data_IF_710829178764
#
_entry.id   IF_710829178764
#
_cell.length_a   1.000
_cell.length_b   1.000
_cell.length_c   1.000
_cell.angle_alpha   90.00
_cell.angle_beta   90.00
_cell.angle_gamma   90.00
#
_symmetry.space_group_name_H-M   'P 1'
#
loop_
_entity.id
_entity.type
_entity.pdbx_description
1 polymer ?
#
# COMPACT_ATOMS: atom_id res chain seq x y z
N UNK A 1 0.68 18.44 1.69
CA UNK A 1 1.21 18.77 0.29
C UNK A 1 1.56 17.18 -0.09
N UNK A 2 1.17 16.75 -1.62
CA UNK A 2 1.14 16.18 -2.53
C UNK A 2 2.60 15.79 -2.97
N UNK A 3 2.62 14.59 -3.28
CA UNK A 3 4.50 13.89 -3.15
C UNK A 3 4.98 14.62 -4.42
N UNK A 4 6.02 15.30 -4.85
CA UNK A 4 6.60 16.07 -5.63
C UNK A 4 6.91 14.76 -6.77
N UNK A 5 6.67 15.35 -7.69
CA UNK A 5 6.87 13.96 -9.16
C UNK A 5 7.70 13.22 -8.75
N UNK A 6 7.82 11.74 -8.36
CA UNK A 6 8.89 11.07 -8.20
C UNK A 6 9.46 10.24 -9.84
N UNK A 7 10.01 11.54 -10.75
CA UNK A 7 10.20 11.44 -12.09
C UNK A 7 11.19 9.63 -12.55
N UNK A 8 12.16 9.66 -11.68
CA UNK A 8 13.04 9.01 -11.73
C UNK A 8 12.66 7.24 -11.77
N UNK A 9 11.26 7.22 -10.58
CA UNK A 9 10.20 5.58 -10.88
C UNK A 9 9.76 5.92 -11.90
N UNK A 10 9.05 6.96 -12.71
CA UNK A 10 8.08 7.01 -13.37
C UNK A 10 9.23 6.62 -14.55
N UNK A 11 10.47 6.90 -14.66
CA UNK A 11 10.62 7.01 -16.06
C UNK A 11 11.38 5.24 -15.71
N UNK A 12 11.90 5.10 -15.11
CA UNK A 12 12.36 3.56 -14.54
C UNK A 12 10.89 2.57 -14.96
N UNK A 13 9.82 2.86 -14.11
CA UNK A 13 8.85 1.78 -14.61
C UNK A 13 8.42 1.76 -16.30
N UNK A 14 8.54 3.22 -17.10
CA UNK A 14 8.29 3.26 -18.11
C UNK A 14 9.25 2.34 -18.83
N UNK A 15 10.62 2.29 -18.69
CA UNK A 15 11.61 1.81 -19.64
C UNK A 15 11.36 0.00 -19.26
N UNK A 16 11.05 -0.35 -18.13
CA UNK A 16 11.00 -1.54 -17.39
C UNK A 16 9.54 -2.02 -18.09
N UNK A 17 8.54 -1.07 -18.70
CA UNK A 17 7.14 -2.22 -19.09
C UNK A 17 7.34 -2.23 -20.55
N UNK A 18 8.31 -1.02 -21.48
CA UNK A 18 8.88 -1.04 -22.35
C UNK A 18 10.16 -2.43 -22.90
N UNK A 19 10.34 -2.96 -21.74
CA UNK A 19 11.54 -4.03 -22.01
C UNK A 19 10.38 -5.00 -21.75
N UNK A 20 9.30 -4.95 -21.05
CA UNK A 20 8.61 -6.47 -20.83
C UNK A 20 7.69 -6.80 -21.58
N UNK A 21 7.43 -5.45 -22.34
CA UNK A 21 6.88 -5.74 -24.43
C UNK A 21 7.25 -6.05 -25.07
N UNK A 22 8.40 -5.55 -24.74
CA UNK A 22 9.52 -5.96 -25.92
C UNK A 22 9.88 -8.01 -26.07
N UNK A 23 10.22 -8.52 -24.21
CA UNK A 23 10.08 -9.73 -23.96
C UNK A 23 9.02 -10.93 -24.68
N UNK A 24 8.03 -10.32 -24.47
CA UNK A 24 6.75 -10.47 -24.67
C UNK A 24 6.61 -10.92 -26.67
N UNK A 25 6.83 -9.65 -27.12
CA UNK A 25 6.68 -9.50 -28.31
C UNK A 25 7.65 -10.98 -29.27
N UNK A 26 9.11 -10.86 -28.49
CA UNK A 26 10.05 -11.85 -28.75
C UNK A 26 9.42 -13.51 -28.60
N UNK A 27 9.06 -13.50 -27.09
CA UNK A 27 8.35 -14.56 -27.47
C UNK A 27 7.33 -15.08 -28.09
N UNK A 28 6.36 -14.60 -28.39
CA UNK A 28 5.24 -14.55 -28.98
C UNK A 28 5.72 -14.70 -31.07
N UNK A 29 6.67 -14.14 -31.00
CA UNK A 29 7.44 -14.33 -32.48
C UNK A 29 8.57 -16.01 -32.82
N UNK A 30 8.91 -16.39 -31.85
CA UNK A 30 9.36 -17.80 -31.22
C UNK A 30 8.30 -18.66 -31.52
N UNK A 31 7.40 -18.68 -30.58
CA UNK A 31 6.16 -19.63 -30.55
C UNK A 31 5.60 -19.81 -31.86
N UNK A 32 5.58 -18.32 -32.32
CA UNK A 32 4.74 -18.53 -34.02
C UNK A 32 5.79 -19.10 -35.48
N UNK A 33 7.13 -19.83 -34.97
CA UNK A 33 7.75 -20.07 -35.74
C UNK A 33 7.93 -21.38 -35.36
N UNK A 34 7.50 -22.25 -34.29
CA UNK A 34 7.49 -23.65 -34.01
C UNK A 34 5.95 -24.22 -34.40
N UNK A 35 4.68 -23.17 -34.34
CA UNK A 35 3.95 -23.98 -35.12
C UNK A 35 3.77 -24.13 -36.60
N UNK A 36 4.14 -23.66 -37.43
CA UNK A 36 4.00 -23.85 -38.91
C UNK A 36 4.79 -25.19 -39.52
N UNK A 37 5.06 -25.95 -38.58
CA UNK A 37 6.12 -27.85 -39.10
C UNK A 37 5.39 -28.60 -37.58
N UNK A 38 4.27 -28.88 -38.12
CA UNK A 38 3.74 -30.18 -37.63
C UNK A 38 1.94 -30.50 -38.32
N UNK A 39 2.18 -30.52 -39.65
CA UNK A 39 0.56 -30.74 -40.11
C UNK A 39 0.84 -32.56 -39.21
N UNK A 40 -0.27 -33.34 -38.41
CA UNK A 40 -0.86 -34.44 -38.57
C UNK A 40 -1.98 -34.44 -37.60
N UNK A 41 -2.73 -34.91 -38.38
CA UNK A 41 -4.38 -35.85 -38.46
C UNK A 41 -4.38 -36.57 -36.61
N UNK A 42 -5.84 -36.06 -36.38
CA UNK A 42 -6.49 -37.01 -35.85
C UNK A 42 -6.86 -37.20 -34.28
N UNK A 43 -8.20 -37.44 -33.68
CA UNK A 43 -8.68 -38.04 -32.73
C UNK A 43 -9.20 -37.25 -31.53
N UNK A 44 -10.63 -36.59 -31.86
CA UNK A 44 -11.73 -37.12 -30.80
C UNK A 44 -11.25 -36.92 -29.17
N UNK A 45 -12.15 -36.23 -28.66
CA UNK A 45 -11.71 -35.70 -27.44
C UNK A 45 -13.04 -35.35 -26.82
N UNK A 46 -14.18 -36.15 -27.26
CA UNK A 46 -15.61 -36.34 -26.72
C UNK A 46 -15.63 -37.26 -25.22
N UNK A 47 -14.75 -37.48 -24.40
CA UNK A 47 -14.62 -38.22 -24.00
C UNK A 47 -14.51 -37.80 -22.64
N UNK A 48 -14.40 -36.20 -22.31
CA UNK A 48 -14.16 -35.40 -20.70
C UNK A 48 -15.52 -35.01 -20.62
N UNK A 49 -17.18 -35.05 -21.12
CA UNK A 49 -18.10 -34.97 -20.80
C UNK A 49 -18.96 -35.61 -20.04
N UNK A 50 -18.74 -36.64 -19.62
CA UNK A 50 -19.44 -37.73 -18.27
C UNK A 50 -19.08 -37.82 -16.70
N UNK A 51 -18.47 -36.51 -16.81
CA UNK A 51 -17.87 -36.30 -15.60
C UNK A 51 -18.25 -34.47 -14.52
N UNK A 52 -19.62 -34.70 -15.69
CA UNK A 52 -20.41 -33.65 -15.27
C UNK A 52 -22.04 -33.47 -15.05
N UNK A 53 -22.36 -34.77 -15.57
CA UNK A 53 -23.56 -35.17 -15.55
C UNK A 53 -23.99 -36.62 -14.33
N UNK A 54 -23.18 -37.24 -14.03
CA UNK A 54 -23.33 -38.00 -12.74
C UNK A 54 -23.54 -37.32 -11.29
N UNK A 55 -24.46 -36.99 -11.09
CA UNK A 55 -24.60 -36.08 -9.40
C UNK A 55 -25.11 -35.17 -9.20
N UNK A 56 -25.85 -34.43 -10.15
CA UNK A 56 -26.30 -33.29 -9.67
C UNK A 56 -28.28 -33.74 -9.78
N UNK A 57 -28.89 -33.99 -8.53
CA UNK A 57 -29.92 -34.34 -8.23
C UNK A 57 -30.85 -33.53 -9.44
N UNK A 58 -31.74 -34.33 -10.44
CA UNK A 58 -32.98 -33.79 -10.81
C UNK A 58 -33.87 -33.34 -10.17
N UNK A 59 -34.48 -31.69 -10.18
CA UNK A 59 -35.12 -31.12 -9.63
C UNK A 59 -36.75 -31.79 -9.30
N UNK A 60 -36.90 -32.40 -8.36
CA UNK A 60 -38.28 -33.37 -8.13
C UNK A 60 -38.23 -34.80 -7.67
N UNK A 61 -37.06 -35.62 -6.80
CA UNK A 61 -37.03 -36.00 -5.86
C UNK A 61 -36.73 -35.92 -4.72
N UNK A 62 -37.83 -35.78 -4.11
CA UNK A 62 -37.33 -35.46 -2.74
C UNK A 62 -36.81 -36.04 -1.56
N UNK A 63 -35.72 -35.90 -1.11
CA UNK A 63 -34.93 -36.84 -0.23
C UNK A 63 -33.63 -36.41 0.43
N UNK A 64 -33.45 -35.17 0.72
CA UNK A 64 -33.10 -34.73 1.65
C UNK A 64 -31.22 -34.12 1.39
N UNK A 65 -30.77 -35.05 0.04
CA UNK A 65 -29.65 -34.58 -0.35
C UNK A 65 -28.63 -33.36 -1.08
N UNK A 66 -29.65 -32.57 -1.46
CA UNK A 66 -29.79 -31.63 -2.15
C UNK A 66 -29.19 -30.42 -1.55
N UNK A 67 -29.80 -30.05 -0.08
CA UNK A 67 -29.49 -29.01 0.78
C UNK A 67 -28.36 -28.97 1.07
N UNK A 68 -28.08 -30.78 1.40
CA UNK A 68 -26.34 -30.57 1.97
C UNK A 68 -24.72 -30.34 0.93
N UNK A 69 -25.55 -30.68 -0.59
CA UNK A 69 -24.51 -30.16 -0.83
C UNK A 69 -24.50 -28.51 -1.83
N UNK A 70 -25.95 -28.09 -1.79
CA UNK A 70 -25.96 -26.83 -1.79
C UNK A 70 -25.09 -25.88 -0.67
N UNK A 71 -25.54 -26.57 0.64
CA UNK A 71 -24.95 -26.04 1.86
C UNK A 71 -23.64 -26.25 1.95
N UNK A 72 -23.15 -27.17 1.29
CA UNK A 72 -21.51 -27.20 0.99
C UNK A 72 -20.54 -26.52 0.08
N UNK A 73 -21.61 -26.11 -1.26
CA UNK A 73 -21.37 -25.20 -1.62
C UNK A 73 -21.21 -23.57 -1.58
N UNK A 74 -22.59 -23.04 -0.82
CA UNK A 74 -22.63 -21.90 -0.10
C UNK A 74 -21.34 -21.61 0.91
N UNK A 75 -20.60 -22.52 1.85
CA UNK A 75 -20.13 -23.03 2.66
C UNK A 75 -18.85 -22.43 2.22
N UNK A 76 -18.63 -23.36 0.79
CA UNK A 76 -17.29 -23.27 -0.27
C UNK A 76 -17.42 -21.67 -0.25
N UNK A 77 -18.43 -20.83 -1.18
CA UNK A 77 -18.29 -19.58 -1.59
C UNK A 77 -17.90 -18.77 -0.28
N UNK A 78 -18.48 -19.10 1.01
CA UNK A 78 -18.19 -18.27 1.83
C UNK A 78 -16.43 -18.14 2.05
N UNK A 79 -16.07 -19.73 2.23
CA UNK A 79 -14.48 -19.31 2.81
C UNK A 79 -13.87 -18.77 1.37
N UNK A 80 -13.84 -18.65 0.22
CA UNK A 80 -13.45 -17.94 -0.78
C UNK A 80 -13.81 -16.79 -0.69
N UNK A 81 -14.68 -16.22 -0.09
CA UNK A 81 -15.01 -14.61 -0.64
C UNK A 81 -14.42 -14.29 0.47
N UNK A 82 -14.52 -14.54 2.14
CA UNK A 82 -13.58 -14.65 3.42
C UNK A 82 -12.05 -14.65 2.95
N UNK A 83 -11.07 -15.10 1.99
CA UNK A 83 -10.05 -15.36 1.93
C UNK A 83 -9.69 -14.24 0.97
N UNK A 84 -11.04 -14.10 -0.29
CA UNK A 84 -10.61 -12.71 -1.32
C UNK A 84 -10.60 -11.32 0.26
N UNK A 85 -11.31 -11.24 0.61
CA UNK A 85 -11.48 -10.00 1.65
C UNK A 85 -10.48 -9.77 2.60
N UNK A 86 -9.70 -11.04 2.97
CA UNK A 86 -8.49 -11.01 3.93
C UNK A 86 -7.48 -10.93 2.76
N UNK A 87 -7.47 -11.33 1.73
CA UNK A 87 -6.26 -10.97 0.89
C UNK A 87 -6.21 -9.31 0.38
N UNK A 88 -7.47 -8.74 0.25
CA UNK A 88 -7.29 -7.34 -0.06
C UNK A 88 -7.12 -6.25 0.93
N UNK A 89 -7.80 -6.71 1.86
CA UNK A 89 -7.19 -6.01 3.45
C UNK A 89 -5.56 -5.89 3.72
N UNK A 90 -5.17 -7.41 3.37
CA UNK A 90 -3.65 -7.62 3.78
C UNK A 90 -2.68 -6.83 3.14
N UNK A 91 -3.22 -6.44 1.34
CA UNK A 91 -2.58 -5.83 0.60
C UNK A 91 -2.99 -4.32 0.78
N UNK A 92 -4.03 -3.84 1.06
CA UNK A 92 -4.39 -2.35 1.98
C UNK A 92 -3.50 -2.18 2.80
N UNK A 93 -2.96 -2.91 3.51
CA UNK A 93 -2.19 -2.57 5.18
C UNK A 93 -0.36 -2.73 4.60
N UNK A 94 0.00 -2.88 3.26
CA UNK A 94 0.96 -3.21 2.34
C UNK A 94 1.57 -4.49 2.74
N UNK A 95 1.02 -5.80 2.49
CA UNK A 95 1.53 -7.26 2.92
C UNK A 95 1.64 -7.34 1.20
N UNK A 96 2.84 -7.83 0.95
CA UNK A 96 2.78 -8.16 -0.15
C UNK A 96 2.99 -7.39 -1.51
N UNK A 97 2.54 -5.89 -0.89
CA UNK A 97 2.52 -4.89 -2.05
C UNK A 97 3.47 -3.49 -1.31
N UNK A 98 4.11 -2.82 -2.26
CA UNK A 98 4.88 -1.65 -2.12
C UNK A 98 4.68 -0.38 -2.14
N UNK A 99 3.79 -0.01 -0.79
CA UNK A 99 2.88 1.00 -0.21
C UNK A 99 3.14 2.21 0.12
N UNK A 100 3.33 3.40 -0.78
CA UNK A 100 3.50 4.78 -0.17
C UNK A 100 2.84 5.25 0.83
N UNK A 101 3.08 5.44 1.48
CA UNK A 101 2.49 6.46 2.61
C UNK A 101 3.40 7.85 3.23
N UNK A 102 2.01 8.29 3.96
CA UNK A 102 2.58 9.56 4.34
C UNK A 102 4.18 9.77 5.41
N UNK A 103 4.95 10.93 5.23
CA UNK A 103 6.17 10.66 6.57
C UNK A 103 5.78 10.27 7.46
N UNK A 104 4.58 11.00 8.16
CA UNK A 104 4.32 11.13 9.34
C UNK A 104 4.03 9.26 9.74
N UNK A 105 3.70 8.43 9.01
CA UNK A 105 2.85 7.63 9.54
C UNK A 105 3.36 6.29 8.93
N UNK A 106 5.07 6.39 8.35
CA UNK A 106 5.72 4.88 7.63
C UNK A 106 5.83 4.51 8.78
N UNK A 107 6.66 5.39 9.51
CA UNK A 107 7.42 4.37 10.81
C UNK A 107 6.76 4.13 11.36
N UNK A 108 5.09 4.38 12.18
CA UNK A 108 4.27 3.88 12.62
C UNK A 108 3.70 2.35 12.26
N UNK A 109 3.40 2.37 10.59
CA UNK A 109 2.57 1.29 9.95
C UNK A 109 3.53 0.25 10.02
N UNK A 110 5.29 0.38 10.18
CA UNK A 110 6.02 -0.63 10.58
C UNK A 110 6.08 -1.23 12.04
N UNK A 111 5.25 -0.65 13.01
CA UNK A 111 5.36 -1.06 14.33
C UNK A 111 6.53 0.09 15.15
N UNK A 112 7.63 0.97 14.39
CA UNK A 112 7.93 1.82 15.41
C UNK A 112 7.35 2.71 15.96
N UNK A 113 7.55 2.71 17.61
CA UNK A 113 6.95 4.05 18.27
C UNK A 113 6.11 3.22 19.23
N UNK A 114 5.83 1.74 18.88
CA UNK A 114 4.62 1.50 19.46
C UNK A 114 4.67 0.72 20.94
N UNK A 115 6.14 0.68 21.58
CA UNK A 115 6.64 0.19 22.93
C UNK A 115 5.72 0.53 23.96
N UNK A 116 5.14 1.73 24.03
CA UNK A 116 4.49 2.40 25.15
C UNK A 116 2.67 2.15 25.18
N UNK A 117 2.56 1.06 23.88
CA UNK A 117 1.21 1.07 23.39
C UNK A 117 0.92 -0.37 23.50
N UNK A 118 1.51 -1.28 23.76
CA UNK A 118 1.28 -2.61 24.08
C UNK A 118 0.64 -3.31 25.04
N UNK A 119 -0.42 -2.19 25.59
CA UNK A 119 -1.39 -2.60 26.83
C UNK A 119 -2.34 -2.19 26.75
N UNK A 120 -2.90 -1.37 25.68
CA UNK A 120 -4.37 -0.63 25.22
C UNK A 120 -4.79 -0.75 24.21
N UNK A 121 -4.39 -0.47 22.85
CA UNK A 121 -4.67 -0.27 21.91
C UNK A 121 -4.70 -1.29 20.87
N UNK A 122 -5.39 -1.35 19.72
CA UNK A 122 -5.95 -2.36 18.89
C UNK A 122 -5.18 -2.61 17.95
N UNK A 123 -3.95 -1.62 17.68
CA UNK A 123 -2.68 -1.62 16.96
C UNK A 123 -2.08 -3.17 16.64
N UNK A 124 -2.69 -4.48 15.64
CA UNK A 124 -1.96 -5.22 15.49
C UNK A 124 -0.33 -4.67 14.78
N UNK A 125 0.64 -5.72 15.73
CA UNK A 125 2.39 -4.74 15.20
C UNK A 125 2.89 -5.95 14.12
N UNK A 126 3.09 -5.19 12.59
CA UNK A 126 3.58 -6.08 12.00
C UNK A 126 4.40 -6.67 12.42
N UNK A 127 4.28 -8.42 12.12
CA UNK A 127 5.82 -9.26 12.38
C UNK A 127 6.96 -8.98 11.62
N UNK A 128 6.91 -8.63 10.23
CA UNK A 128 8.07 -7.98 9.49
C UNK A 128 7.55 -7.22 8.53
N UNK A 129 7.93 -5.73 8.52
CA UNK A 129 7.90 -4.73 7.94
C UNK A 129 9.36 -4.00 6.44
N UNK A 130 9.66 -4.22 5.52
CA UNK A 130 10.49 -2.89 5.21
C UNK A 130 10.20 -1.76 4.85
N UNK A 131 11.18 -1.17 5.54
CA UNK A 131 10.75 0.52 5.41
C UNK A 131 12.02 0.99 4.13
N UNK A 132 11.32 1.23 3.24
CA UNK A 132 12.16 2.01 2.22
C UNK A 132 11.96 4.16 2.27
N UNK A 133 13.20 4.57 2.66
CA UNK A 133 12.96 6.01 2.90
C UNK A 133 13.91 6.48 1.34
N UNK A 134 12.91 6.90 0.34
CA UNK A 134 13.63 7.02 -0.70
C UNK A 134 13.71 8.56 -0.89
N UNK A 135 14.85 8.26 -1.79
CA UNK A 135 15.21 10.07 -2.30
C UNK A 135 14.37 10.22 -3.56
N UNK A 136 13.90 11.09 -4.36
CA UNK A 136 13.41 11.48 -5.54
C UNK A 136 13.87 11.67 -6.36
N UNK A 137 15.23 11.86 -6.15
CA UNK A 137 16.38 12.05 -7.16
C UNK A 137 17.79 11.34 -7.36
N UNK A 138 17.27 10.10 -6.79
CA UNK A 138 18.24 9.05 -6.70
C UNK A 138 17.53 7.99 -7.96
N UNK A 139 17.90 7.47 -8.82
CA UNK A 139 17.98 6.39 -9.59
C UNK A 139 18.39 4.91 -9.21
N UNK A 140 19.33 5.01 -7.80
CA UNK A 140 19.11 3.85 -6.88
C UNK A 140 17.91 3.62 -6.24
N UNK A 141 17.07 4.86 -5.98
CA UNK A 141 16.09 4.33 -5.04
C UNK A 141 15.05 3.90 -5.90
N UNK A 142 15.00 4.41 -7.38
CA UNK A 142 13.64 4.12 -8.05
C UNK A 142 14.17 2.17 -8.31
N UNK A 143 15.40 2.36 -8.60
CA UNK A 143 15.98 0.64 -9.30
C UNK A 143 15.27 -0.32 -7.98
N UNK A 144 15.57 0.06 -6.25
CA UNK A 144 14.92 -0.18 -5.40
C UNK A 144 13.60 -0.56 -5.75
N UNK A 145 12.55 0.40 -5.36
CA UNK A 145 11.00 0.17 -5.61
C UNK A 145 10.83 -0.78 -6.53
N UNK A 146 11.28 -0.97 -7.82
CA UNK A 146 10.81 -1.99 -8.89
C UNK A 146 11.48 -3.35 -7.94
N UNK A 147 12.96 -3.55 -7.25
CA UNK A 147 12.95 -4.94 -6.58
C UNK A 147 11.91 -5.20 -5.32
N UNK A 148 11.65 -4.35 -4.81
CA UNK A 148 10.67 -4.38 -3.51
C UNK A 148 9.47 -5.08 -4.27
N UNK A 149 9.14 -4.05 -5.27
CA UNK A 149 7.80 -4.83 -6.27
C UNK A 149 7.42 -5.89 -6.39
N UNK A 150 8.80 -6.58 -6.83
CA UNK A 150 8.86 -7.90 -7.36
C UNK A 150 8.69 -8.88 -5.94
N UNK A 151 9.74 -8.68 -5.16
CA UNK A 151 9.54 -9.42 -3.93
C UNK A 151 8.59 -9.22 -3.29
N UNK A 152 7.95 -8.44 -3.01
CA UNK A 152 6.26 -8.19 -2.79
C UNK A 152 5.52 -9.30 -3.02
N UNK A 153 5.70 -9.85 -4.21
CA UNK A 153 4.92 -10.61 -4.86
C UNK A 153 4.82 -12.15 -4.58
N UNK A 154 6.18 -12.58 -4.08
CA UNK A 154 6.73 -13.58 -3.59
C UNK A 154 6.39 -14.00 -1.94
N UNK A 155 6.96 -12.32 -1.35
CA UNK A 155 7.14 -12.64 -0.10
C UNK A 155 5.87 -12.10 0.39
N UNK A 156 4.52 -12.20 0.70
CA UNK A 156 3.58 -11.65 0.95
C UNK A 156 2.92 -11.35 2.26
N UNK A 157 3.46 -12.40 3.52
CA UNK A 157 3.66 -11.85 4.87
C UNK A 157 4.45 -11.06 5.20
N UNK A 158 5.42 -10.21 4.43
CA UNK A 158 6.26 -9.06 4.78
C UNK A 158 5.10 -7.81 4.46
N UNK A 159 5.23 -6.96 5.24
CA UNK A 159 4.93 -5.16 4.94
C UNK A 159 6.06 -4.53 4.31
N UNK A 160 5.48 -3.87 2.97
CA UNK A 160 6.40 -2.98 2.21
C UNK A 160 5.62 -1.35 2.22
N UNK A 161 6.82 -0.81 2.82
CA UNK A 161 6.27 0.36 2.64
C UNK A 161 7.39 1.40 2.56
N UNK A 162 6.76 2.84 2.09
CA UNK A 162 7.91 3.46 1.32
C UNK A 162 7.47 5.06 2.03
N UNK A 163 8.01 6.04 1.99
CA UNK A 163 7.97 7.29 2.37
C UNK A 163 9.28 8.22 1.55
N UNK A 164 8.90 9.67 1.47
CA UNK A 164 10.27 10.08 1.08
C UNK A 164 11.03 10.51 2.44
N UNK A 165 12.17 10.18 2.20
CA UNK A 165 13.35 10.46 3.10
C UNK A 165 13.27 11.72 4.28
N UNK A 166 13.87 12.39 3.54
CA UNK A 166 13.88 13.62 4.01
C UNK A 166 12.77 14.42 5.07
N UNK A 167 11.44 14.40 4.31
CA UNK A 167 10.29 14.70 5.05
C UNK A 167 10.54 13.71 6.15
N UNK A 168 10.42 12.35 6.23
CA UNK A 168 10.07 11.40 7.55
C UNK A 168 11.10 11.52 8.76
N UNK A 169 12.08 12.05 8.14
CA UNK A 169 13.41 12.04 9.33
C UNK A 169 12.73 13.58 9.88
N UNK A 170 12.33 14.59 9.43
CA UNK A 170 11.99 15.77 9.78
C UNK A 170 10.68 15.72 10.24
N UNK A 171 9.48 14.99 9.79
CA UNK A 171 8.41 15.48 10.65
C UNK A 171 8.37 13.88 11.91
N UNK A 172 9.04 13.06 11.66
CA UNK A 172 8.94 12.29 12.94
C UNK A 172 10.44 12.14 13.69
N UNK A 173 11.18 13.43 13.46
CA UNK A 173 12.51 14.00 14.44
C UNK A 173 12.80 12.97 16.01
N UNK A 174 11.98 12.55 16.57
CA UNK A 174 12.32 12.28 17.94
C UNK A 174 11.80 10.34 17.71
N UNK A 175 11.37 10.12 16.86
CA UNK A 175 11.13 8.61 16.83
C UNK A 175 12.04 8.26 16.12
N UNK A 176 12.92 9.36 14.84
CA UNK A 176 13.62 8.43 13.93
C UNK A 176 15.34 8.87 14.79
N UNK A 177 15.46 9.30 15.71
CA UNK A 177 16.55 9.25 16.52
C UNK A 177 16.53 8.37 17.47
N UNK A 178 15.55 8.01 18.05
CA UNK A 178 15.25 6.84 18.92
C UNK A 178 15.70 5.45 17.87
N UNK A 179 14.59 5.72 17.02
CA UNK A 179 14.49 4.08 16.78
C UNK A 179 15.64 3.83 15.30
N UNK A 180 16.41 5.49 14.66
CA UNK A 180 16.70 5.01 13.54
C UNK A 180 18.36 5.56 13.61
N UNK A 181 18.63 5.60 15.04
CA UNK A 181 20.13 6.77 15.21
C UNK A 181 21.28 6.56 14.11
N UNK A 182 21.19 5.82 13.25
CA UNK A 182 22.56 5.31 12.23
C UNK A 182 21.88 6.69 10.83
N UNK A 183 20.89 7.15 10.87
CA UNK A 183 20.20 7.54 9.45
C UNK A 183 20.19 9.19 10.26
N UNK A 184 20.73 9.83 9.30
CA UNK A 184 20.65 11.47 9.01
C UNK A 184 20.18 11.82 7.18
N UNK A 185 19.90 13.09 7.31
CA UNK A 185 19.18 13.41 5.87
C UNK A 185 20.32 12.98 4.67
N UNK A 186 21.73 13.04 5.05
CA UNK A 186 22.95 12.70 4.38
C UNK A 186 23.06 11.11 4.10
N UNK A 187 22.19 10.60 5.09
CA UNK A 187 22.55 8.61 5.30
C UNK A 187 21.69 8.24 3.21
N UNK A 188 20.80 9.17 3.01
CA UNK A 188 19.53 8.33 2.45
C UNK A 188 20.12 9.02 0.96
N UNK A 189 19.74 7.48 0.34
CA UNK A 189 18.45 6.76 0.30
C UNK A 189 18.17 5.56 1.33
N UNK A 190 17.86 5.25 2.16
CA UNK A 190 17.95 3.92 3.19
C UNK A 190 17.20 3.06 3.00
N UNK A 191 17.08 1.71 3.31
CA UNK A 191 16.55 0.67 3.04
C UNK A 191 16.74 0.24 5.19
N UNK A 192 15.08 -0.21 5.83
CA UNK A 192 14.97 -0.21 6.93
C UNK A 192 14.35 -1.61 7.10
N UNK A 193 15.30 -2.85 7.75
CA UNK A 193 14.17 -3.93 8.07
C UNK A 193 13.92 -3.92 9.57
N UNK A 194 12.44 -4.04 9.70
CA UNK A 194 11.96 -4.42 10.93
C UNK A 194 10.99 -5.02 11.58
N UNK A 195 11.80 -5.80 12.83
CA UNK A 195 10.54 -7.30 13.02
C UNK A 195 10.13 -6.74 14.26
N UNK A 196 8.82 -7.06 14.58
CA UNK A 196 7.63 -7.10 15.38
C UNK A 196 8.13 -5.71 16.29
N UNK A 197 7.99 -4.75 15.18
CA UNK A 197 8.17 -3.38 15.88
C UNK A 197 9.14 -2.93 16.38
N UNK A 198 10.86 -3.32 16.03
CA UNK A 198 12.01 -3.44 16.08
C UNK A 198 13.05 -3.18 14.98
N UNK A 199 13.80 -2.03 14.66
CA UNK A 199 14.64 -2.17 13.64
C UNK A 199 16.04 -3.14 13.77
N UNK A 200 16.12 -4.34 13.16
CA UNK A 200 16.75 -5.67 13.28
C UNK A 200 18.07 -4.95 12.03
N UNK A 201 17.91 -4.17 10.87
CA UNK A 201 18.77 -3.88 9.82
C UNK A 201 18.36 -2.47 9.11
N UNK A 202 19.51 -2.00 9.07
CA UNK A 202 19.74 -0.48 8.35
C UNK A 202 21.04 -0.38 7.32
N UNK A 203 20.13 -0.21 6.27
CA UNK A 203 21.37 -0.07 4.64
C UNK A 203 21.38 1.37 4.53
N UNK A 204 21.78 2.21 5.18
CA UNK A 204 21.90 3.89 4.47
C UNK A 204 22.77 3.79 2.83
N UNK A 205 22.33 5.17 2.54
CA UNK A 205 23.07 5.31 0.96
C UNK A 205 22.83 4.06 0.08
N UNK A 206 21.97 2.76 0.51
CA UNK A 206 22.01 1.60 -0.19
C UNK A 206 23.26 0.72 -0.55
N UNK A 207 24.06 1.11 0.60
CA UNK A 207 25.86 1.17 -0.14
C UNK A 207 26.19 -0.29 -0.57
N UNK A 208 25.61 -0.95 -0.01
CA UNK A 208 25.63 -2.50 0.07
C UNK A 208 25.29 -3.54 -1.30
N UNK A 209 24.11 -2.19 -1.54
CA UNK A 209 22.66 -3.55 -2.33
C UNK A 209 22.89 -3.56 -3.63
N UNK A 210 24.06 -2.53 -4.37
CA UNK A 210 24.24 -2.70 -5.75
C UNK A 210 25.17 -1.23 -6.28
N UNK A 211 25.14 -0.81 -7.24
CA UNK A 211 26.16 0.01 -7.93
C UNK A 211 25.64 1.68 -8.54
N UNK A 212 26.39 2.27 -7.01
CA UNK A 212 26.25 3.62 -7.05
C UNK A 212 26.47 4.32 -8.10
N UNK A 213 27.18 3.43 -8.94
CA UNK A 213 27.22 4.63 -10.50
C UNK A 213 26.57 4.45 -11.19
N UNK A 214 26.00 2.84 -11.67
CA UNK A 214 25.49 2.73 -12.24
C UNK A 214 23.83 3.47 -11.74
N UNK A 215 23.30 3.31 -10.58
CA UNK A 215 22.03 3.66 -9.84
C UNK A 215 21.26 2.73 -9.97
N UNK A 216 22.08 1.67 -9.99
CA UNK A 216 20.93 0.20 -10.21
C UNK A 216 21.32 -0.66 -8.67
N UNK A 217 20.18 -1.25 -8.07
CA UNK A 217 20.28 -2.32 -7.02
C UNK A 217 20.67 -3.51 -7.91
N UNK A 218 21.53 -4.78 -7.17
CA UNK A 218 21.32 -6.15 -7.23
C UNK A 218 20.19 -7.15 -6.88
N UNK A 219 19.18 -7.73 -7.57
CA UNK A 219 17.98 -8.17 -7.14
C UNK A 219 18.31 -9.00 -5.90
N UNK A 220 19.48 -9.78 -6.17
CA UNK A 220 20.15 -10.85 -4.99
C UNK A 220 20.44 -10.51 -4.26
N UNK A 221 21.25 -9.36 -3.86
CA UNK A 221 21.78 -8.63 -2.91
C UNK A 221 20.80 -8.42 -1.60
N UNK A 222 19.70 -7.67 -2.41
CA UNK A 222 18.78 -7.32 -1.75
C UNK A 222 17.73 -8.54 -1.10
N UNK A 223 17.20 -8.96 -1.82
CA UNK A 223 16.67 -10.40 -1.04
C UNK A 223 17.57 -11.01 -0.06
N UNK A 224 18.91 -11.31 -0.46
CA UNK A 224 19.94 -11.92 0.46
C UNK A 224 20.11 -10.84 1.92
N UNK A 225 20.00 -9.82 1.58
CA UNK A 225 20.04 -8.56 3.19
C UNK A 225 18.63 -8.82 3.40
N UNK A 226 17.67 -8.90 3.27
CA UNK A 226 16.15 -8.90 3.90
C UNK A 226 16.30 -10.29 4.16
N UNK A 227 17.06 -11.81 4.12
CA UNK A 227 16.53 -12.66 4.73
C UNK A 227 17.14 -12.95 5.72
N UNK A 228 19.00 -11.87 5.28
CA UNK A 228 19.29 -12.48 6.70
C UNK A 228 18.91 -11.50 7.86
N UNK A 229 18.26 -10.60 7.87
CA UNK A 229 17.75 -9.96 8.72
C UNK A 229 16.38 -10.43 8.99
N UNK A 230 16.07 -11.70 8.49
CA UNK A 230 14.37 -12.45 8.41
C UNK A 230 13.19 -11.83 8.30
N UNK A 231 12.87 -11.13 7.38
CA UNK A 231 11.96 -10.22 7.40
C UNK A 231 11.33 -10.52 6.02
N UNK A 232 11.72 -11.13 5.23
CA UNK A 232 11.22 -12.26 4.28
C UNK A 232 10.33 -13.52 4.96
N UNK A 233 8.83 -12.86 4.83
CA UNK A 233 7.95 -13.75 5.03
C UNK A 233 6.94 -13.72 3.93
N UNK A 234 6.54 -15.57 3.93
CA UNK A 234 5.81 -15.86 2.42
C UNK A 234 3.98 -15.96 2.95
N UNK A 235 3.67 -16.43 3.58
CA UNK A 235 2.32 -15.83 4.28
C UNK A 235 2.30 -15.06 5.04
N UNK A 236 0.91 -14.19 5.17
CA UNK A 236 0.46 -13.57 6.01
C UNK A 236 0.57 -13.49 7.63
N UNK A 237 0.89 -13.79 8.45
CA UNK A 237 0.56 -14.12 9.93
C UNK A 237 -0.15 -13.43 10.36
N UNK A 238 -1.06 -13.24 10.18
CA UNK A 238 -2.42 -11.79 10.45
C UNK A 238 -3.84 -13.01 10.59
N UNK A 239 -3.54 -12.80 12.10
CA UNK A 239 -5.09 -13.69 11.95
C UNK A 239 -6.54 -12.60 11.47
N UNK A 240 -7.97 -13.20 11.20
CA UNK A 240 -9.23 -12.36 10.50
C UNK A 240 -9.00 -10.83 12.15
N UNK A 241 -9.30 -11.67 12.88
CA UNK A 241 -9.72 -9.95 13.90
C UNK A 241 -8.14 -8.94 13.91
N UNK A 242 -6.95 -9.09 13.42
CA UNK A 242 -5.88 -8.49 13.14
C UNK A 242 -6.45 -7.19 11.84
N UNK A 243 -7.23 -7.95 10.88
CA UNK A 243 -7.36 -6.78 9.77
C UNK A 243 -8.66 -6.10 9.88
N UNK A 244 -9.30 -6.38 11.04
CA UNK A 244 -10.64 -5.57 11.15
C UNK A 244 -9.99 -4.55 12.45
N UNK A 245 -9.08 -4.36 12.81
CA UNK A 245 -8.65 -3.32 14.18
C UNK A 245 -7.84 -1.98 13.30
N UNK A 246 -8.52 -0.94 14.02
CA UNK A 246 -8.21 0.15 13.53
C UNK A 246 -6.47 0.26 13.23
N UNK A 247 -5.95 0.86 12.07
CA UNK A 247 -4.38 0.46 11.49
C UNK A 247 -3.71 1.45 12.14
N UNK A 248 -2.52 0.76 12.83
CA UNK A 248 -1.74 2.27 13.26
C UNK A 248 -1.26 3.64 12.94
N UNK A 249 -1.40 3.24 11.61
CA UNK A 249 -0.90 4.57 10.41
C UNK A 249 -2.50 5.45 10.61
N UNK A 250 -3.79 4.73 11.09
CA UNK A 250 -4.90 5.73 11.17
C UNK A 250 -4.66 6.50 12.63
N UNK A 251 -4.41 5.25 13.28
CA UNK A 251 -4.79 5.85 14.87
C UNK A 251 -3.61 7.08 15.24
N UNK A 252 -2.65 6.87 13.93
CA UNK A 252 -1.28 8.19 14.25
C UNK A 252 -2.23 9.50 13.28
N UNK A 253 -2.76 9.04 12.37
CA UNK A 253 -3.65 10.10 11.95
C UNK A 253 -4.41 10.61 12.74
N UNK A 254 -5.13 9.84 13.65
CA UNK A 254 -6.48 10.44 14.33
C UNK A 254 -5.99 11.22 15.77
N UNK A 255 -4.52 10.68 16.19
CA UNK A 255 -3.76 11.82 16.90
C UNK A 255 -3.22 12.75 16.42
N UNK A 256 -3.40 12.71 15.33
CA UNK A 256 -2.96 13.87 15.00
C UNK A 256 -3.95 15.04 14.50
N UNK A 257 -5.19 14.24 13.93
CA UNK A 257 -5.76 15.19 13.87
C UNK A 257 -6.65 15.92 15.19
N UNK A 258 -6.65 14.68 16.50
CA UNK A 258 -6.90 15.57 17.74
C UNK A 258 -5.63 16.98 18.20
N UNK A 259 -4.59 16.28 17.98
CA UNK A 259 -3.65 17.75 18.26
C UNK A 259 -4.02 18.55 17.75
N UNK A 260 -3.74 18.70 16.17
CA UNK A 260 -4.57 20.05 15.35
C UNK A 260 -6.11 20.33 16.37
N UNK A 261 -6.57 19.58 16.76
CA UNK A 261 -8.30 20.69 17.24
C UNK A 261 -8.03 20.69 18.44
N UNK A 262 -7.34 20.53 18.96
CA UNK A 262 -6.44 20.76 20.38
C UNK A 262 -5.78 21.89 19.91
N UNK A 263 -4.77 22.40 19.77
CA UNK A 263 -4.33 23.79 18.76
C UNK A 263 -4.96 24.69 18.45
N UNK A 264 -6.43 24.19 17.43
CA UNK A 264 -7.09 25.11 17.22
C UNK A 264 -8.05 25.81 18.21
N UNK A 265 -8.11 24.81 19.35
CA UNK A 265 -9.30 25.06 20.30
C UNK A 265 -8.53 26.11 20.86
N UNK A 266 -6.72 26.44 21.33
CA UNK A 266 -5.90 26.81 22.28
C UNK A 266 -6.09 28.59 21.52
N UNK A 267 -6.15 28.20 20.42
CA UNK A 267 -6.20 30.11 19.56
C UNK A 267 -7.03 30.66 20.09
N UNK A 268 -6.59 31.88 20.23
CA UNK A 268 -7.85 33.02 20.93
C UNK A 268 -8.94 33.37 19.64
N UNK A 269 -10.37 33.06 19.86
CA UNK A 269 -11.14 33.64 19.20
C UNK A 269 -11.06 34.51 17.86
N UNK A 270 -10.44 35.74 18.22
CA UNK A 270 -10.08 36.86 16.92
C UNK A 270 -9.37 35.65 15.92
N UNK A 271 -8.62 35.01 16.36
CA UNK A 271 -7.89 34.39 15.00
C UNK A 271 -8.80 33.40 14.13
N UNK A 272 -10.26 32.85 14.76
CA UNK A 272 -10.97 32.23 13.93
C UNK A 272 -11.87 33.31 13.07
N UNK A 273 -11.98 33.03 11.67
CA UNK A 273 -12.69 33.93 10.57
C UNK A 273 -13.92 33.08 11.07
N UNK A 274 -15.17 34.20 11.64
CA UNK A 274 -16.06 33.85 11.38
C UNK A 274 -17.18 34.01 10.57
N UNK A 275 -17.71 32.51 9.78
CA UNK A 275 -17.80 32.36 8.49
C UNK A 275 -19.64 32.07 9.03
N UNK A 276 -20.08 32.88 10.38
CA UNK A 276 -21.60 32.68 10.49
C UNK A 276 -22.16 31.26 10.47
N UNK A 277 -21.56 30.28 10.30
CA UNK A 277 -21.86 29.00 10.30
C UNK A 277 -21.27 28.45 12.34
N UNK A 278 -22.56 28.21 12.97
CA UNK A 278 -22.47 27.56 14.22
C UNK A 278 -21.50 26.20 13.92
N UNK A 279 -19.94 26.33 14.93
CA UNK A 279 -19.19 24.99 15.01
C UNK A 279 -18.27 25.34 13.71
N UNK A 280 -18.46 26.19 12.51
CA UNK A 280 -17.03 26.47 12.00
C UNK A 280 -16.22 27.05 12.36
N UNK A 281 -14.77 26.17 12.86
CA UNK A 281 -13.54 26.29 12.93
C UNK A 281 -12.33 26.71 12.68
N UNK A 282 -12.30 27.10 10.95
CA UNK A 282 -11.29 27.54 9.88
C UNK A 282 -10.46 29.15 10.25
N UNK A 283 -9.45 29.06 9.63
CA UNK A 283 -9.00 30.53 10.34
C UNK A 283 -9.08 31.09 8.79
N UNK A 284 -9.25 30.62 7.70
CA UNK A 284 -9.45 31.26 6.57
C UNK A 284 -10.81 31.72 5.98
N UNK A 285 -10.92 32.61 5.13
CA UNK A 285 -12.36 32.96 4.27
C UNK A 285 -12.39 31.59 3.54
N UNK A 286 -13.42 31.54 3.84
CA UNK A 286 -14.86 29.92 3.72
C UNK A 286 -16.10 30.08 3.04
N UNK A 287 -16.21 29.50 1.98
CA UNK A 287 -17.92 29.49 2.12
C UNK A 287 -18.47 28.10 2.35
N UNK A 288 -19.52 28.09 2.89
CA UNK A 288 -20.39 26.83 3.02
C UNK A 288 -21.40 26.30 2.14
N UNK A 289 -21.21 25.65 0.88
CA UNK A 289 -22.05 25.03 -0.01
C UNK A 289 -23.65 24.83 1.01
N UNK A 290 -24.32 26.15 0.44
CA UNK A 290 -25.83 25.84 0.68
C UNK A 290 -26.43 26.36 1.68
N UNK A 291 -25.23 27.22 2.27
CA UNK A 291 -26.04 28.27 3.80
C UNK A 291 -25.93 29.59 3.30
N UNK A 292 -26.95 30.65 3.38
CA UNK A 292 -27.12 31.59 3.17
C UNK A 292 -27.39 32.97 4.60
N UNK A 293 -25.81 33.27 4.30
CA UNK A 293 -25.86 34.38 5.55
C UNK A 293 -25.09 35.33 4.89
N UNK A 294 -25.12 36.98 6.26
CA UNK A 294 -24.73 38.03 5.81
C UNK A 294 -23.50 38.21 5.51
N UNK A 295 -22.56 37.53 6.32
CA UNK A 295 -21.28 37.19 6.01
C UNK A 295 -20.90 36.80 4.64
N UNK A 296 -21.40 35.97 4.10
CA UNK A 296 -21.32 35.21 2.77
C UNK A 296 -21.65 35.95 1.75
N UNK A 297 -22.57 36.75 2.43
CA UNK A 297 -23.61 37.41 1.30
C UNK A 297 -22.82 38.26 -0.06
N UNK A 298 -21.14 38.74 0.06
CA UNK A 298 -20.68 39.48 -1.00
C UNK A 298 -20.00 38.53 -2.18
N UNK A 299 -19.91 37.32 -1.62
CA UNK A 299 -18.89 36.09 -2.61
C UNK A 299 -19.80 35.10 -3.31
N UNK A 300 -21.11 35.25 -3.51
CA UNK A 300 -21.99 34.43 -4.74
C UNK A 300 -22.02 35.09 -5.60
N UNK A 301 -21.50 34.41 -6.71
CA UNK A 301 -21.40 34.79 -8.35
C UNK A 301 -23.08 34.54 -8.33
N UNK A 302 -23.73 35.45 -8.68
CA UNK A 302 -25.15 35.36 -9.52
C UNK A 302 -24.62 33.95 -10.51
N UNK A 303 -25.23 33.05 -11.00
CA UNK A 303 -25.35 32.23 -11.67
C UNK A 303 -25.43 33.19 -13.38
N UNK A 304 -26.16 34.22 -13.35
CA UNK A 304 -26.18 35.03 -14.12
C UNK A 304 -24.50 35.46 -14.85
N UNK A 305 -23.64 35.67 -13.79
CA UNK A 305 -22.23 36.12 -13.91
C UNK A 305 -21.34 35.31 -14.21
N UNK A 306 -21.73 33.95 -14.24
CA UNK A 306 -20.88 32.87 -14.14
C UNK A 306 -21.11 32.30 -15.76
N UNK A 307 -22.26 32.40 -16.38
CA UNK A 307 -22.65 32.09 -17.69
C UNK A 307 -22.49 33.08 -18.61
N UNK A 308 -22.04 34.33 -18.39
CA UNK A 308 -22.04 35.38 -19.42
C UNK A 308 -22.81 35.85 -20.14
N UNK A 309 -24.26 35.32 -19.82
CA UNK A 309 -25.46 36.13 -20.70
C UNK A 309 -25.74 37.20 -19.58
N UNK A 310 -25.39 38.40 -20.08
CA UNK A 310 -25.31 39.96 -19.99
C UNK A 310 -26.43 40.46 -21.63
#
# INVERSE_FOLDING_TARGET
MDGGEYIALIEMKASVGTLSEQVCNEAQLNLKTEQESNESDSDDDSEFDYLLDEDLPVPGTAGGGDNALMAHHQDRVKELQLFMMMNESAREHGFGVHRQLHPERVLHAAGLGMGGVRGNRAAAIPPAAIIHLYDPESTMSASLDVCLEKLGEEYRGTKYVRAGGRATLTMNEDLARESLPKLTRDTLPALIAVRDGVVVACCPQLSSLGDARAGKVEPHAVEAWLDNARVLLREVPLEFEDYCRIRPEEDALLENMMREKAKLAELPPENIYNCGVKGCCKTFRHQHVGVKNDEQSGLLLCQEIALGTS
#
